data_IF_892695098174
#
_entry.id   IF_892695098174
#
_cell.length_a   1.000
_cell.length_b   1.000
_cell.length_c   1.000
_cell.angle_alpha   90.00
_cell.angle_beta   90.00
_cell.angle_gamma   90.00
#
_symmetry.space_group_name_H-M   'P 1'
#
loop_
_entity.id
_entity.type
_entity.pdbx_description
1 polymer ?
#
# COMPACT_ATOMS: atom_id res chain seq x y z
N UNK A 1 -33.60 -38.50 7.74
CA UNK A 1 -33.00 -37.35 7.16
C UNK A 1 -33.37 -35.80 8.00
N UNK A 2 -32.11 -35.74 8.27
CA UNK A 2 -32.18 -33.97 8.71
C UNK A 2 -30.39 -33.54 9.22
N UNK A 3 -30.14 -33.36 8.05
CA UNK A 3 -28.71 -32.37 7.78
C UNK A 3 -28.67 -31.53 6.97
N UNK A 4 -29.90 -30.50 6.78
CA UNK A 4 -29.73 -29.32 5.96
C UNK A 4 -29.31 -28.35 6.77
N UNK A 5 -29.06 -27.80 8.25
CA UNK A 5 -29.41 -26.64 8.62
C UNK A 5 -27.69 -26.24 9.01
N UNK A 6 -26.83 -27.98 9.41
CA UNK A 6 -25.70 -27.46 9.99
C UNK A 6 -24.82 -26.80 8.62
N UNK A 7 -24.76 -26.84 7.80
CA UNK A 7 -23.89 -26.17 6.68
C UNK A 7 -24.33 -24.97 6.24
N UNK A 8 -25.37 -24.40 6.60
CA UNK A 8 -25.50 -22.91 6.44
C UNK A 8 -24.79 -22.28 7.73
N UNK A 9 -25.09 -22.68 8.83
CA UNK A 9 -24.19 -22.33 9.98
C UNK A 9 -22.37 -21.92 9.95
N UNK A 10 -21.99 -22.67 8.87
CA UNK A 10 -20.72 -22.46 8.69
C UNK A 10 -20.09 -22.01 7.95
N UNK A 11 -21.24 -21.77 6.80
CA UNK A 11 -20.76 -20.34 5.64
C UNK A 11 -20.68 -19.28 5.83
N UNK A 12 -21.77 -18.98 7.26
CA UNK A 12 -21.95 -17.66 7.82
C UNK A 12 -20.95 -17.66 8.44
N UNK A 13 -20.01 -17.92 9.23
CA UNK A 13 -18.83 -17.75 9.83
C UNK A 13 -17.74 -17.36 8.90
N UNK A 14 -17.75 -18.07 7.87
CA UNK A 14 -16.78 -17.98 6.90
C UNK A 14 -16.52 -16.59 6.08
N UNK A 15 -17.57 -16.46 6.11
CA UNK A 15 -17.94 -15.15 5.13
C UNK A 15 -17.62 -14.15 6.02
N UNK A 16 -17.55 -14.06 7.71
CA UNK A 16 -17.34 -12.61 8.47
C UNK A 16 -15.84 -12.87 8.58
N UNK A 17 -14.73 -13.62 8.29
CA UNK A 17 -13.79 -13.20 8.60
C UNK A 17 -12.95 -12.53 7.45
N UNK A 18 -13.33 -12.36 6.58
CA UNK A 18 -13.12 -12.21 5.09
C UNK A 18 -13.42 -9.88 4.68
N UNK A 19 -13.78 -9.26 5.72
CA UNK A 19 -14.34 -8.25 5.53
C UNK A 19 -13.13 -7.28 6.89
N UNK A 20 -12.44 -6.96 6.34
CA UNK A 20 -11.71 -5.13 6.31
C UNK A 20 -11.60 -4.80 8.01
N UNK A 21 -10.22 -5.18 8.44
CA UNK A 21 -9.51 -4.14 9.80
C UNK A 21 -10.04 -2.58 9.52
N UNK A 22 -11.31 -1.88 8.52
CA UNK A 22 -11.33 -0.34 8.96
C UNK A 22 -11.32 -0.33 10.35
N UNK A 23 -11.86 -1.06 11.52
CA UNK A 23 -11.78 -0.73 12.65
C UNK A 23 -10.49 -0.13 13.21
N UNK A 24 -9.37 -0.60 12.69
CA UNK A 24 -7.87 -0.76 13.26
C UNK A 24 -7.17 0.55 12.74
N UNK A 25 -7.38 1.63 13.76
CA UNK A 25 -6.69 2.99 13.70
C UNK A 25 -4.73 2.72 14.10
N UNK A 26 -4.22 2.87 13.09
CA UNK A 26 -3.07 2.55 13.06
C UNK A 26 -2.13 3.93 13.45
N UNK A 27 -1.31 4.29 15.06
CA UNK A 27 -0.94 5.45 15.10
C UNK A 27 0.16 5.30 15.51
N UNK A 28 1.68 5.95 14.57
CA UNK A 28 2.68 6.56 15.15
C UNK A 28 2.70 7.67 15.99
N UNK A 29 3.61 6.70 17.22
CA UNK A 29 4.25 8.29 18.07
C UNK A 29 5.76 8.12 18.18
N UNK A 30 6.17 9.78 17.55
CA UNK A 30 7.37 9.97 17.51
C UNK A 30 8.07 9.75 19.35
N UNK A 31 9.27 9.91 18.80
CA UNK A 31 10.13 9.68 20.49
C UNK A 31 10.30 11.31 20.42
N UNK A 32 10.08 12.11 21.73
CA UNK A 32 10.27 13.68 21.92
C UNK A 32 11.50 13.68 22.79
N UNK A 33 12.24 12.51 22.92
CA UNK A 33 13.90 12.96 23.76
C UNK A 33 14.54 13.60 22.92
N UNK A 34 15.32 14.79 23.46
CA UNK A 34 16.49 15.08 22.95
C UNK A 34 17.56 14.29 22.33
N UNK A 35 17.38 12.93 22.70
CA UNK A 35 18.48 12.32 21.88
C UNK A 35 18.10 11.39 21.24
N UNK A 36 16.74 11.04 21.01
CA UNK A 36 16.51 10.64 19.63
C UNK A 36 16.32 11.48 18.59
N UNK A 37 16.62 12.83 18.77
CA UNK A 37 16.70 13.57 17.82
C UNK A 37 17.09 13.83 16.41
N UNK A 38 18.38 13.36 16.81
CA UNK A 38 19.02 12.88 15.39
C UNK A 38 19.02 12.11 14.81
N UNK A 39 18.29 10.69 15.63
CA UNK A 39 17.63 9.70 15.21
C UNK A 39 16.41 10.16 14.02
N UNK A 40 15.68 10.38 14.65
CA UNK A 40 14.43 10.76 14.15
C UNK A 40 14.94 11.76 12.70
N UNK A 41 15.10 12.63 12.53
CA UNK A 41 16.01 13.13 11.76
C UNK A 41 16.45 12.61 10.57
N UNK A 42 17.37 11.08 11.01
CA UNK A 42 17.51 10.09 10.09
C UNK A 42 16.72 9.69 9.59
N UNK A 43 15.37 9.37 9.98
CA UNK A 43 14.65 8.78 9.42
C UNK A 43 13.52 9.27 8.21
N UNK A 44 13.58 10.93 8.82
CA UNK A 44 12.93 11.54 7.89
C UNK A 44 13.51 11.47 6.70
N UNK A 45 14.88 11.78 6.44
CA UNK A 45 15.80 11.55 5.43
C UNK A 45 15.46 10.23 4.44
N UNK A 46 15.28 9.23 5.40
CA UNK A 46 15.51 7.86 4.72
C UNK A 46 14.29 7.78 4.10
N UNK A 47 12.59 8.67 4.32
CA UNK A 47 11.72 8.55 4.07
C UNK A 47 11.96 9.38 2.82
N UNK A 48 12.08 10.53 3.10
CA UNK A 48 12.04 11.75 1.58
C UNK A 48 12.77 10.48 0.16
N UNK A 49 13.90 10.32 0.77
CA UNK A 49 14.92 9.19 -0.12
C UNK A 49 14.07 8.06 -0.91
N UNK A 50 13.77 7.34 -0.08
CA UNK A 50 12.56 6.32 -0.05
C UNK A 50 11.51 7.26 -1.48
N UNK A 51 10.52 7.72 -1.01
CA UNK A 51 9.65 8.56 -1.38
C UNK A 51 10.08 9.06 -2.47
N UNK A 52 11.22 9.55 -3.13
CA UNK A 52 11.62 10.29 -4.37
C UNK A 52 12.42 8.76 -5.45
N UNK A 53 12.70 7.57 -4.90
CA UNK A 53 12.74 6.42 -5.20
C UNK A 53 11.78 6.33 -5.89
N UNK A 54 10.67 6.01 -5.46
CA UNK A 54 9.27 5.47 -6.03
C UNK A 54 8.72 6.41 -7.05
N UNK A 55 8.68 7.59 -6.95
CA UNK A 55 8.32 8.81 -7.80
C UNK A 55 9.54 8.36 -9.26
N UNK A 56 10.42 8.23 -8.89
CA UNK A 56 11.44 8.37 -10.09
C UNK A 56 11.06 7.28 -11.26
N UNK A 57 11.03 5.56 -10.50
CA UNK A 57 10.45 4.52 -11.07
C UNK A 57 9.20 4.84 -11.42
N UNK A 58 7.91 5.29 -10.86
CA UNK A 58 6.87 5.20 -11.95
C UNK A 58 7.27 6.32 -12.79
N UNK A 59 8.02 7.40 -12.89
CA UNK A 59 8.52 8.20 -14.29
C UNK A 59 9.03 7.71 -15.35
N UNK A 60 10.16 6.92 -14.71
CA UNK A 60 10.88 6.02 -16.01
C UNK A 60 9.53 5.01 -16.62
N UNK A 61 9.03 4.31 -16.15
CA UNK A 61 8.15 3.50 -16.44
C UNK A 61 7.18 4.33 -17.47
N UNK A 62 6.76 5.11 -17.14
CA UNK A 62 5.59 6.12 -18.07
C UNK A 62 6.34 6.67 -18.99
N UNK A 63 7.68 7.10 -19.06
CA UNK A 63 8.66 7.49 -20.01
C UNK A 63 8.62 6.08 -21.26
N UNK A 64 8.75 5.10 -20.49
CA UNK A 64 9.37 3.54 -21.27
C UNK A 64 7.80 3.31 -21.97
N UNK A 65 6.83 3.41 -21.00
CA UNK A 65 5.08 2.63 -21.50
C UNK A 65 4.84 4.10 -22.84
N UNK A 66 5.17 5.03 -22.47
CA UNK A 66 4.77 6.12 -23.66
C UNK A 66 5.86 5.99 -25.39
N UNK A 67 7.36 5.45 -24.87
CA UNK A 67 7.87 5.05 -26.65
C UNK A 67 7.17 4.03 -26.55
N UNK A 68 7.08 2.92 -25.78
CA UNK A 68 6.69 1.61 -26.20
C UNK A 68 5.15 1.62 -27.26
N UNK A 69 4.78 2.71 -26.74
CA UNK A 69 2.91 2.86 -27.04
C UNK A 69 3.52 3.08 -28.62
N UNK A 70 4.10 4.45 -28.94
CA UNK A 70 4.16 5.05 -30.18
C UNK A 70 4.77 3.54 -31.16
N UNK A 71 5.78 2.80 -30.71
CA UNK A 71 6.27 1.87 -31.32
C UNK A 71 5.38 0.84 -31.64
N UNK A 72 4.00 0.58 -30.38
CA UNK A 72 3.29 0.13 -30.86
C UNK A 72 1.95 0.10 -31.97
N UNK A 73 1.88 1.82 -31.86
CA UNK A 73 0.96 2.07 -33.03
C UNK A 73 1.70 2.38 -34.37
N UNK A 74 2.92 2.42 -34.43
CA UNK A 74 3.51 2.38 -35.67
C UNK A 74 3.81 0.70 -36.42
N UNK A 75 3.84 -0.09 -35.29
CA UNK A 75 3.67 -1.33 -35.82
C UNK A 75 2.22 -2.14 -36.08
N UNK A 76 1.42 -1.45 -35.58
CA UNK A 76 -0.21 -1.53 -36.17
C UNK A 76 -0.54 -1.58 -37.41
N UNK A 77 0.47 -0.47 -37.78
CA UNK A 77 0.08 -0.06 -39.01
C UNK A 77 0.97 -0.35 -40.30
N UNK A 78 1.60 -1.60 -40.12
CA UNK A 78 2.42 -2.47 -40.75
C UNK A 78 1.32 -3.49 -40.86
N UNK A 79 1.05 -4.14 -42.11
CA UNK A 79 0.22 -5.09 -42.59
C UNK A 79 1.03 -6.41 -42.32
N UNK A 80 0.50 -7.34 -41.46
CA UNK A 80 1.04 -9.04 -41.14
C UNK A 80 1.86 -8.66 -39.59
N UNK A 81 2.21 -7.44 -39.41
CA UNK A 81 2.89 -7.48 -37.85
C UNK A 81 2.62 -8.44 -36.69
N UNK A 82 3.55 -8.73 -36.07
CA UNK A 82 2.80 -9.49 -34.63
C UNK A 82 3.13 -7.94 -33.38
N UNK A 83 2.15 -7.55 -33.35
CA UNK A 83 2.84 -6.37 -32.67
C UNK A 83 2.67 -6.57 -30.97
N UNK A 84 3.06 -6.17 -29.46
CA UNK A 84 3.06 -6.38 -28.30
C UNK A 84 2.56 -5.02 -27.82
N UNK A 85 1.90 -5.06 -27.19
CA UNK A 85 1.07 -4.52 -26.39
C UNK A 85 2.10 -3.93 -25.28
N UNK A 86 2.30 -2.62 -24.81
CA UNK A 86 2.80 -2.53 -23.57
C UNK A 86 1.94 -2.56 -22.26
N UNK A 87 3.12 -3.14 -21.37
CA UNK A 87 2.62 -3.23 -20.25
C UNK A 87 2.05 -1.79 -19.11
N UNK A 88 1.06 -2.15 -18.72
CA UNK A 88 0.36 -0.73 -17.62
C UNK A 88 1.80 -0.57 -16.48
N UNK A 89 1.86 1.10 -16.23
CA UNK A 89 2.93 1.21 -15.50
C UNK A 89 2.33 1.41 -13.70
N UNK A 90 2.78 0.64 -13.08
CA UNK A 90 2.05 0.59 -11.40
C UNK A 90 2.27 1.89 -11.28
N UNK A 91 0.96 2.65 -10.42
CA UNK A 91 1.77 3.76 -9.16
C UNK A 91 2.65 3.47 -8.43
N UNK A 92 3.55 4.85 -7.77
CA UNK A 92 4.31 4.65 -7.14
C UNK A 92 3.78 4.15 -5.64
N UNK A 93 4.67 2.48 -5.10
CA UNK A 93 3.97 2.38 -3.93
C UNK A 93 4.27 3.24 -2.56
N UNK A 94 3.89 3.88 -2.03
CA UNK A 94 4.48 5.20 -0.96
C UNK A 94 4.16 4.18 0.06
N UNK A 95 3.15 3.09 0.05
CA UNK A 95 3.22 2.82 1.67
C UNK A 95 4.42 1.93 2.17
N UNK A 96 5.25 1.30 1.11
CA UNK A 96 6.94 0.95 1.37
C UNK A 96 7.72 1.62 2.10
N UNK A 97 7.36 2.90 1.71
CA UNK A 97 8.01 4.08 2.43
C UNK A 97 7.52 4.58 4.02
N UNK A 98 6.26 4.39 4.21
CA UNK A 98 5.54 4.64 5.19
C UNK A 98 5.65 3.40 6.41
N UNK A 99 5.57 2.12 5.59
CA UNK A 99 6.13 1.02 6.36
C UNK A 99 7.91 1.11 7.35
N UNK A 100 8.60 1.69 5.92
CA UNK A 100 10.14 1.61 6.89
C UNK A 100 10.13 2.90 7.37
N UNK A 101 9.58 3.89 7.43
CA UNK A 101 9.79 5.18 7.97
C UNK A 101 9.27 4.65 9.81
N UNK A 102 8.15 4.27 9.70
CA UNK A 102 7.62 3.48 11.09
C UNK A 102 8.75 2.82 11.78
N UNK A 103 8.95 1.82 11.09
CA UNK A 103 10.14 0.84 11.52
C UNK A 103 11.56 1.52 12.16
N UNK A 104 12.06 2.80 11.61
CA UNK A 104 12.92 3.43 11.87
C UNK A 104 12.53 4.10 13.22
N UNK A 105 11.21 4.76 12.73
CA UNK A 105 10.91 5.51 14.36
C UNK A 105 10.82 4.88 15.67
N UNK A 106 10.22 3.34 15.70
CA UNK A 106 9.92 2.36 16.10
C UNK A 106 11.65 2.00 16.93
N UNK A 107 12.77 2.21 15.80
CA UNK A 107 13.97 1.39 16.43
C UNK A 107 14.78 3.10 17.41
N UNK A 108 14.01 4.40 16.98
CA UNK A 108 14.38 5.47 17.99
C UNK A 108 14.07 5.59 18.87
N UNK A 109 13.11 4.73 19.49
CA UNK A 109 12.13 4.55 20.75
C UNK A 109 10.71 5.38 20.51
N UNK A 110 10.18 5.92 19.65
CA UNK A 110 9.31 5.82 18.87
C UNK A 110 8.34 4.50 18.97
N UNK A 111 6.95 4.23 19.10
CA UNK A 111 6.13 3.18 19.44
C UNK A 111 4.51 3.05 18.11
N UNK A 112 4.00 2.16 18.23
CA UNK A 112 3.12 2.08 16.97
C UNK A 112 1.90 1.78 17.97
N UNK A 113 0.71 2.53 18.23
CA UNK A 113 -0.28 2.03 19.19
C UNK A 113 -1.03 1.86 17.55
N UNK A 114 -2.46 0.91 18.34
CA UNK A 114 -3.27 0.76 17.29
C UNK A 114 -4.76 0.91 18.38
N UNK A 115 -5.53 1.68 18.04
CA UNK A 115 -6.61 2.08 18.29
C UNK A 115 -7.69 1.28 17.82
N UNK A 116 -8.64 0.47 18.08
CA UNK A 116 -10.20 0.31 17.54
C UNK A 116 -11.39 1.21 17.68
N UNK A 117 -11.46 2.13 16.62
CA UNK A 117 -12.74 2.76 16.85
C UNK A 117 -14.14 1.77 16.39
N UNK A 118 -14.82 1.91 17.91
CA UNK A 118 -16.14 1.08 17.79
C UNK A 118 -17.21 1.66 17.18
N UNK A 119 -17.39 1.71 16.17
CA UNK A 119 -18.59 2.29 15.20
C UNK A 119 -19.80 2.79 16.68
N UNK A 120 -20.27 3.91 16.74
CA UNK A 120 -21.32 4.02 17.57
C UNK A 120 -22.85 3.44 16.96
N UNK A 121 -23.04 2.21 17.94
CA UNK A 121 -24.39 2.18 17.22
C UNK A 121 -25.75 3.52 17.80
N UNK A 122 -25.76 4.20 16.67
CA UNK A 122 -27.10 5.09 16.89
C UNK A 122 -28.31 4.69 17.28
N UNK A 123 -28.59 4.27 18.42
CA UNK A 123 -29.89 3.58 18.73
C UNK A 123 -31.03 5.34 19.18
N UNK A 124 -31.89 5.55 18.11
CA UNK A 124 -33.03 6.48 18.09
C UNK A 124 -34.01 7.01 17.77
#
# INVERSE_FOLDING_TARGET
MRVPHLLIGVLAILAAAGCTNHLQERQLITPTDPRAEACVASCDLGQSQCEQRQRVREEECRMHYERLSADHETCLATPGALCIKPDTCPAAEMTICTIQYEECIVGCGGTVETRFSMPRVSGG
#
